data_IF_696756065898
#
_entry.id   IF_696756065898
#
_cell.length_a   1.000
_cell.length_b   1.000
_cell.length_c   1.000
_cell.angle_alpha   90.00
_cell.angle_beta   90.00
_cell.angle_gamma   90.00
#
_symmetry.space_group_name_H-M   'P 1'
#
loop_
_entity.id
_entity.type
_entity.pdbx_description
1 polymer ?
#
# COMPACT_ATOMS: atom_id res chain seq x y z
N UNK A 1 7.42 4.27 22.75
CA UNK A 1 6.24 5.13 23.31
C UNK A 1 5.96 6.11 22.28
N UNK A 2 5.50 7.05 21.33
CA UNK A 2 5.40 7.83 20.66
C UNK A 2 5.15 9.26 21.84
N UNK A 3 6.37 10.39 21.71
CA UNK A 3 6.46 11.19 22.23
C UNK A 3 5.50 12.20 21.83
N UNK A 4 4.91 12.85 23.03
CA UNK A 4 3.68 13.76 22.81
C UNK A 4 2.64 12.69 22.11
N UNK A 5 2.35 11.65 21.99
CA UNK A 5 1.32 10.77 21.74
C UNK A 5 0.77 10.90 20.43
N UNK A 6 1.11 11.82 19.86
CA UNK A 6 -0.04 11.86 18.19
C UNK A 6 0.89 11.66 17.38
N UNK A 7 0.73 10.92 16.43
CA UNK A 7 1.55 10.26 14.81
C UNK A 7 0.99 11.19 13.77
N UNK A 8 1.19 11.91 12.88
CA UNK A 8 0.40 12.57 11.47
C UNK A 8 0.17 11.33 10.82
N UNK A 9 -1.39 11.20 10.63
CA UNK A 9 -2.01 10.32 9.45
C UNK A 9 -1.90 11.30 8.48
N UNK A 10 -1.83 10.37 7.32
CA UNK A 10 -1.92 10.94 5.92
C UNK A 10 -2.84 10.04 5.31
N UNK A 11 -3.47 10.65 4.72
CA UNK A 11 -4.75 9.70 4.15
C UNK A 11 -5.05 10.63 2.36
N UNK A 12 -5.09 9.43 1.47
CA UNK A 12 -4.58 9.45 0.29
C UNK A 12 -5.95 8.17 -0.66
N UNK A 13 -6.23 8.66 -1.40
CA UNK A 13 -7.59 7.78 -2.23
C UNK A 13 -7.55 8.14 -3.95
N UNK A 14 -8.21 6.97 -4.04
CA UNK A 14 -8.13 6.90 -5.53
C UNK A 14 -9.45 6.18 -5.89
N UNK A 15 -10.41 6.09 -7.20
CA UNK A 15 -10.91 5.36 -7.42
C UNK A 15 -10.76 4.44 -8.40
N UNK A 16 -11.02 3.39 -8.59
CA UNK A 16 -10.75 2.21 -9.46
C UNK A 16 -11.83 2.00 -10.07
N UNK A 17 -11.87 1.86 -11.51
CA UNK A 17 -13.05 1.65 -12.00
C UNK A 17 -12.75 0.18 -12.58
N UNK A 18 -12.98 -0.43 -11.94
CA UNK A 18 -13.05 -2.13 -11.94
C UNK A 18 -14.21 -2.58 -10.93
N UNK A 19 -14.29 -4.04 -11.07
CA UNK A 19 -15.03 -4.73 -9.89
C UNK A 19 -14.32 -5.14 -8.25
N UNK A 20 -14.77 -4.98 -7.33
CA UNK A 20 -14.71 -5.07 -6.43
C UNK A 20 -13.57 -6.31 -5.93
N UNK A 21 -14.20 -7.44 -6.64
CA UNK A 21 -13.34 -8.94 -6.30
C UNK A 21 -11.98 -8.44 -7.39
N UNK A 22 -12.15 -7.76 -8.17
CA UNK A 22 -10.75 -7.54 -9.18
C UNK A 22 -10.31 -6.74 -8.28
N UNK A 23 -10.39 -5.86 -7.72
CA UNK A 23 -9.36 -4.53 -7.02
C UNK A 23 -9.24 -5.51 -5.47
N UNK A 24 -9.70 -6.10 -4.99
CA UNK A 24 -9.21 -6.62 -3.26
C UNK A 24 -8.26 -8.13 -4.06
N UNK A 25 -8.53 -8.68 -4.95
CA UNK A 25 -7.88 -9.79 -5.86
C UNK A 25 -6.12 -8.99 -5.94
N UNK A 26 -6.25 -7.81 -6.95
CA UNK A 26 -5.37 -7.56 -7.77
C UNK A 26 -4.37 -6.98 -6.59
N UNK A 27 -5.20 -6.17 -5.45
CA UNK A 27 -4.34 -5.80 -4.33
C UNK A 27 -3.16 -6.66 -3.78
N UNK A 28 -3.64 -7.92 -3.65
CA UNK A 28 -2.84 -8.99 -2.26
C UNK A 28 -2.52 -9.96 -3.45
N UNK A 29 -2.16 -9.85 -4.36
CA UNK A 29 -2.02 -10.81 -5.33
C UNK A 29 -0.29 -10.65 -4.97
N UNK A 30 0.55 -11.56 -4.59
CA UNK A 30 2.36 -11.17 -4.80
C UNK A 30 2.71 -10.99 -6.32
N UNK A 31 2.05 -11.70 -7.62
CA UNK A 31 2.73 -11.28 -8.79
C UNK A 31 2.50 -9.76 -9.42
N UNK A 32 0.91 -9.53 -8.99
CA UNK A 32 0.43 -8.29 -9.51
C UNK A 32 1.18 -6.99 -8.47
N UNK A 33 1.48 -7.18 -7.16
CA UNK A 33 2.14 -6.41 -6.12
C UNK A 33 3.55 -6.17 -6.51
N UNK A 34 4.08 -7.24 -7.59
CA UNK A 34 5.69 -7.06 -7.83
C UNK A 34 5.52 -5.69 -9.93
N UNK A 35 4.00 -5.76 -10.04
CA UNK A 35 3.85 -4.79 -11.49
C UNK A 35 3.58 -3.58 -11.06
N UNK A 36 2.51 -3.59 -9.97
CA UNK A 36 2.29 -2.05 -9.39
C UNK A 36 2.68 -1.40 -8.20
N UNK A 37 3.55 -2.13 -7.49
CA UNK A 37 4.44 -1.74 -5.96
C UNK A 37 5.32 -0.23 -6.35
N UNK A 38 5.25 0.32 -7.22
CA UNK A 38 6.37 1.45 -7.42
C UNK A 38 5.55 2.90 -7.59
N UNK A 39 6.69 3.44 -7.19
CA UNK A 39 6.80 5.20 -7.37
C UNK A 39 7.01 5.69 -8.72
N UNK A 40 7.56 4.97 -9.51
CA UNK A 40 7.84 5.51 -10.85
C UNK A 40 8.67 4.69 -11.50
N UNK A 41 8.75 4.49 -12.49
CA UNK A 41 9.65 3.88 -13.79
C UNK A 41 10.90 3.46 -13.34
N UNK A 42 11.45 4.65 -12.44
CA UNK A 42 13.10 4.10 -11.75
C UNK A 42 13.10 3.45 -10.56
N UNK A 43 11.63 2.83 -10.17
CA UNK A 43 11.88 1.89 -9.30
C UNK A 43 11.78 0.65 -9.77
N UNK A 44 11.67 -0.79 -8.89
CA UNK A 44 11.17 -1.46 -9.64
C UNK A 44 10.57 -2.63 -7.76
N UNK A 45 9.68 -3.26 -7.78
CA UNK A 45 9.85 -4.30 -7.01
C UNK A 45 9.26 -5.41 -7.26
N UNK A 46 10.23 -6.58 -6.46
CA UNK A 46 10.08 -7.99 -6.76
C UNK A 46 9.74 -8.93 -5.40
N UNK A 47 9.70 -9.92 -5.79
CA UNK A 47 10.11 -11.20 -4.45
C UNK A 47 8.91 -11.01 -2.91
N UNK A 48 7.81 -10.36 -3.64
CA UNK A 48 6.55 -9.97 -3.01
C UNK A 48 6.19 -11.29 -2.60
N UNK A 49 5.64 -11.14 -1.11
CA UNK A 49 5.16 -12.87 -0.78
C UNK A 49 3.81 -11.79 0.24
N UNK A 50 2.75 -12.61 0.56
CA UNK A 50 1.83 -12.35 1.26
C UNK A 50 1.32 -13.56 2.12
N UNK A 51 0.77 -13.41 3.04
CA UNK A 51 0.18 -14.14 3.85
C UNK A 51 -0.88 -13.91 4.68
N UNK A 52 -2.29 -13.95 4.17
CA UNK A 52 -3.56 -12.84 4.25
C UNK A 52 -4.27 -13.57 4.86
N UNK A 53 -3.61 -13.07 6.09
CA UNK A 53 -4.61 -13.38 7.80
C UNK A 53 -4.40 -12.97 8.72
N UNK A 54 -5.08 -12.52 9.70
CA UNK A 54 -4.34 -11.94 10.78
C UNK A 54 -3.45 -12.40 11.42
N UNK A 55 -2.45 -11.84 11.78
CA UNK A 55 -1.28 -12.25 12.26
C UNK A 55 0.04 -12.41 11.35
N UNK A 56 -0.14 -13.00 9.75
CA UNK A 56 0.34 -12.93 8.89
C UNK A 56 1.34 -12.20 8.32
N UNK A 57 2.23 -12.17 7.68
CA UNK A 57 3.19 -11.30 6.97
C UNK A 57 3.36 -11.04 5.83
N UNK A 58 3.58 -10.08 5.00
CA UNK A 58 3.54 -9.37 3.81
C UNK A 58 5.53 -8.97 3.84
N UNK A 59 5.41 -9.14 2.60
CA UNK A 59 7.24 -8.43 2.26
C UNK A 59 7.01 -8.51 0.89
N UNK A 60 7.78 -7.30 0.21
CA UNK A 60 8.01 -6.62 -0.97
C UNK A 60 9.02 -6.61 -1.18
N UNK A 61 10.43 -6.28 -1.95
CA UNK A 61 11.65 -5.74 -1.98
C UNK A 61 11.59 -4.46 -3.32
N UNK A 62 12.02 -3.75 -2.80
CA UNK A 62 11.87 -2.38 -3.26
C UNK A 62 13.00 -1.69 -3.36
N UNK A 63 13.19 -2.06 -4.87
CA UNK A 63 15.17 -1.04 -5.66
C UNK A 63 14.39 -0.32 -6.49
N UNK A 64 15.51 0.87 -6.30
CA UNK A 64 15.73 1.58 -7.77
C UNK A 64 16.60 0.36 -8.75
N UNK A 65 16.18 1.13 -10.19
CA UNK A 65 16.77 -0.22 -11.09
C UNK A 65 18.19 0.03 -11.35
N UNK A 66 18.64 1.47 -10.41
CA UNK A 66 20.22 1.52 -11.16
C UNK A 66 21.24 0.98 -9.34
N UNK A 67 20.41 0.51 -8.56
CA UNK A 67 20.76 0.00 -7.59
C UNK A 67 21.40 0.78 -6.42
N UNK A 68 20.86 1.60 -6.75
CA UNK A 68 21.26 3.67 -5.80
C UNK A 68 20.52 2.97 -4.11
N UNK A 69 19.62 2.43 -4.39
CA UNK A 69 18.56 2.29 -3.38
C UNK A 69 18.06 0.89 -2.94
N UNK A 70 17.50 0.77 -2.08
CA UNK A 70 16.88 -0.50 -2.03
C UNK A 70 15.90 -0.54 -0.08
N UNK A 71 15.32 -1.57 0.23
CA UNK A 71 14.66 -2.02 1.06
C UNK A 71 13.56 -3.04 1.09
N UNK A 72 13.27 -3.48 2.27
CA UNK A 72 12.47 -4.35 2.10
C UNK A 72 10.69 -3.77 2.71
N UNK A 73 9.42 -3.80 1.84
CA UNK A 73 8.58 -3.47 2.48
C UNK A 73 7.41 -4.08 3.27
N UNK A 74 7.41 -3.75 4.46
CA UNK A 74 7.13 -5.89 4.86
C UNK A 74 6.27 -5.07 6.33
N UNK A 75 5.64 -6.31 6.99
CA UNK A 75 4.38 -5.78 7.76
C UNK A 75 3.75 -7.27 8.43
N UNK A 76 3.13 -6.84 9.32
CA UNK A 76 2.12 -7.56 9.85
C UNK A 76 0.87 -6.90 10.17
N UNK A 77 -0.17 -8.30 9.44
CA UNK A 77 -1.50 -7.98 9.23
C UNK A 77 -2.10 -7.99 10.64
N UNK A 78 -2.86 -7.10 11.11
CA UNK A 78 -3.65 -7.44 12.12
C UNK A 78 -5.20 -7.47 12.13
N UNK A 79 -5.63 -7.23 10.96
CA UNK A 79 -7.22 -7.30 11.07
C UNK A 79 -7.67 -7.37 9.50
N UNK A 80 -8.11 -8.54 8.73
CA UNK A 80 -8.84 -8.29 7.60
C UNK A 80 -10.12 -8.59 7.46
N UNK A 81 -11.07 -7.82 6.73
CA UNK A 81 -12.25 -8.20 6.18
C UNK A 81 -12.39 -7.79 4.96
N UNK A 82 -12.52 -9.52 4.32
CA UNK A 82 -12.49 -9.60 2.78
C UNK A 82 -13.07 -8.88 2.08
N UNK A 83 -12.47 -8.15 0.82
CA UNK A 83 -13.11 -6.95 0.31
C UNK A 83 -13.75 -5.23 0.95
N UNK A 84 -13.15 -5.18 2.37
CA UNK A 84 -13.72 -4.05 2.94
C UNK A 84 -12.30 -3.31 3.66
N UNK A 85 -11.81 -4.05 4.30
CA UNK A 85 -10.48 -3.45 5.25
C UNK A 85 -9.08 -4.57 5.51
N UNK A 86 -8.27 -3.90 5.26
CA UNK A 86 -6.78 -4.75 5.91
C UNK A 86 -5.80 -3.34 6.91
N UNK A 87 -5.70 -3.82 7.76
CA UNK A 87 -5.03 -3.18 8.50
C UNK A 87 -3.43 -3.23 9.07
N UNK A 88 -2.46 -3.09 8.92
CA UNK A 88 -1.18 -3.67 9.24
C UNK A 88 0.12 -2.92 10.34
N UNK A 89 0.41 -3.21 10.50
CA UNK A 89 1.67 -2.25 11.14
C UNK A 89 2.97 -2.66 10.35
N UNK A 90 4.10 -1.80 9.98
CA UNK A 90 5.04 -1.52 9.19
C UNK A 90 6.27 -2.25 10.35
N UNK A 91 7.57 -2.68 9.84
CA UNK A 91 8.51 -3.42 10.26
C UNK A 91 8.92 -1.74 11.26
N UNK A 92 8.84 -0.64 10.71
CA UNK A 92 9.32 0.31 11.89
C UNK A 92 8.38 0.69 12.78
N UNK A 93 6.87 0.23 13.08
CA UNK A 93 5.68 0.11 14.08
C UNK A 93 5.09 1.49 13.38
N UNK A 94 4.63 1.88 12.26
CA UNK A 94 3.66 2.44 12.15
C UNK A 94 2.41 1.48 11.55
N UNK A 95 1.44 2.13 11.67
CA UNK A 95 0.21 1.66 11.40
C UNK A 95 -0.09 2.46 10.06
N UNK A 96 -1.01 1.54 8.92
CA UNK A 96 -1.52 1.28 8.44
C UNK A 96 -2.87 0.53 8.02
N UNK A 97 -4.48 1.43 7.14
CA UNK A 97 -5.18 1.13 6.97
C UNK A 97 -5.91 0.92 5.70
N UNK A 98 -5.91 0.33 4.83
CA UNK A 98 -6.65 0.09 3.50
C UNK A 98 -8.01 -0.26 3.47
N UNK A 99 -8.83 0.98 3.32
CA UNK A 99 -10.27 0.78 3.12
C UNK A 99 -10.81 0.38 1.85
N UNK A 100 -11.71 -0.62 1.31
CA UNK A 100 -12.51 -0.78 0.09
C UNK A 100 -14.01 -0.51 0.10
N UNK A 101 -14.31 0.09 -0.79
CA UNK A 101 -15.57 0.58 -0.77
C UNK A 101 -16.41 0.74 -2.13
N UNK A 102 -17.57 0.12 -2.34
CA UNK A 102 -18.22 0.82 -3.61
C UNK A 102 -18.73 2.18 -3.64
N UNK A 103 -18.10 2.61 -4.88
CA UNK A 103 -18.93 4.03 -4.97
C UNK A 103 -19.33 4.08 -6.44
N UNK A 104 -20.14 5.33 -7.10
CA UNK A 104 -20.16 5.24 -8.52
C UNK A 104 -18.94 5.47 -9.14
N UNK A 105 -19.04 4.10 -10.39
CA UNK A 105 -18.14 4.33 -11.01
C UNK A 105 -16.81 3.56 -10.97
N UNK A 106 -17.23 2.85 -9.97
CA UNK A 106 -16.00 1.69 -9.11
C UNK A 106 -15.67 1.46 -7.65
N UNK A 107 -14.40 1.65 -7.35
CA UNK A 107 -14.19 1.44 -6.27
C UNK A 107 -13.44 2.24 -5.63
N UNK A 108 -13.80 3.01 -4.32
CA UNK A 108 -12.92 3.75 -3.91
C UNK A 108 -11.99 2.82 -2.86
N UNK A 109 -10.50 3.27 -3.25
CA UNK A 109 -9.32 2.74 -2.34
C UNK A 109 -9.09 3.54 -1.35
N UNK A 110 -9.48 3.68 -0.20
CA UNK A 110 -8.46 5.04 1.09
C UNK A 110 -7.78 4.10 1.67
N UNK A 111 -6.36 4.67 1.86
CA UNK A 111 -5.19 4.44 2.21
C UNK A 111 -5.03 5.77 3.64
N UNK A 112 -5.21 5.25 4.95
CA UNK A 112 -4.33 5.83 6.24
C UNK A 112 -3.27 5.57 6.32
N UNK A 113 -2.22 6.19 6.46
CA UNK A 113 -0.90 5.64 7.33
C UNK A 113 -0.20 6.86 7.88
N UNK A 114 0.72 6.20 9.14
CA UNK A 114 1.27 7.27 9.75
C UNK A 114 2.59 7.70 9.04
N UNK A 115 2.92 9.09 9.33
CA UNK A 115 4.42 9.60 8.73
C UNK A 115 5.36 9.52 9.49
N UNK A 116 6.17 9.02 8.31
CA UNK A 116 7.68 8.57 9.18
C UNK A 116 8.07 10.49 9.50
N UNK A 117 8.77 10.59 10.87
CA UNK A 117 9.00 11.56 11.64
C UNK A 117 10.52 12.65 10.26
N UNK A 118 10.85 11.53 9.67
CA UNK A 118 12.37 12.28 8.73
C UNK A 118 12.35 13.10 7.72
N UNK A 119 10.51 12.75 7.29
CA UNK A 119 10.88 13.33 5.87
C UNK A 119 9.49 14.03 5.81
N UNK A 120 9.68 14.80 4.93
CA UNK A 120 8.43 16.12 5.09
C UNK A 120 7.06 14.67 4.75
N UNK A 121 5.63 15.42 5.42
CA UNK A 121 4.78 14.65 4.91
C UNK A 121 4.23 14.72 3.84
N UNK A 122 4.34 16.01 3.21
CA UNK A 122 4.10 16.21 1.97
C UNK A 122 4.39 15.46 0.56
N UNK A 123 6.30 15.02 0.76
CA UNK A 123 6.79 14.40 0.20
C UNK A 123 6.54 13.10 0.23
N UNK A 124 5.82 12.19 1.66
CA UNK A 124 5.56 11.13 1.69
C UNK A 124 4.50 10.93 0.93
N UNK A 125 3.05 11.74 1.19
CA UNK A 125 2.04 12.02 0.29
C UNK A 125 2.07 11.47 -0.47
N UNK A 126 3.10 12.33 -1.49
CA UNK A 126 3.37 12.40 -2.90
C UNK A 126 3.74 11.02 -3.02
N UNK A 127 4.53 10.59 -2.67
CA UNK A 127 5.30 9.03 -3.00
C UNK A 127 4.06 7.50 -2.82
N UNK A 128 3.43 7.51 -1.79
CA UNK A 128 2.33 6.91 -1.53
C UNK A 128 1.09 7.02 -2.75
N UNK A 129 0.64 8.50 -2.54
CA UNK A 129 -0.56 8.78 -3.88
C UNK A 129 0.18 7.86 -5.53
N UNK A 130 1.50 8.50 -5.82
CA UNK A 130 1.93 7.79 -6.68
C UNK A 130 1.56 6.00 -6.93
N UNK A 131 2.03 5.15 -5.92
CA UNK A 131 1.94 3.86 -5.84
C UNK A 131 0.62 3.64 -6.07
N UNK A 132 -0.05 4.36 -5.12
CA UNK A 132 -2.15 3.83 -5.12
C UNK A 132 -2.69 4.00 -6.68
N UNK A 133 -1.84 5.53 -7.45
CA UNK A 133 -2.51 5.69 -8.51
C UNK A 133 -1.83 4.66 -9.79
N UNK A 134 -1.06 4.11 -9.30
CA UNK A 134 -0.14 3.40 -10.16
C UNK A 134 -1.44 1.67 -10.38
N UNK A 135 -1.51 1.24 -8.86
CA UNK A 135 -2.36 0.12 -8.75
C UNK A 135 -3.64 0.45 -9.57
N UNK A 136 -4.52 1.35 -9.28
CA UNK A 136 -5.48 1.73 -9.96
C UNK A 136 -5.53 1.37 -11.74
N UNK A 137 -4.49 2.72 -12.05
CA UNK A 137 -3.91 2.07 -13.97
C UNK A 137 -3.65 0.43 -14.01
N UNK A 138 -3.50 -0.12 -13.01
CA UNK A 138 -2.81 -1.54 -13.33
C UNK A 138 -3.86 -2.39 -13.53
N UNK A 139 -4.72 -2.55 -12.40
CA UNK A 139 -5.83 -3.08 -12.08
C UNK A 139 -7.11 -2.56 -12.88
N UNK A 140 -7.23 -1.45 -13.38
CA UNK A 140 -8.19 -0.99 -14.56
C UNK A 140 -7.79 -1.96 -16.13
N UNK A 141 -6.39 -1.96 -16.20
CA UNK A 141 -6.40 -2.81 -17.48
C UNK A 141 -5.98 -4.15 -17.31
N UNK A 142 -6.73 -4.25 -16.54
CA UNK A 142 -6.68 -5.83 -16.32
C UNK A 142 -7.99 -6.80 -17.10
#
# INVERSE_FOLDING_TARGET
>A
MRAGGTQLEIIIETLVKAELDMVWTTWNNPEDINQWATPSVDWQTTQSSVDLREGGRFSSRMEARDGSAGFDFEGTYHRIVPRELIEYTLGDGRAVKVQFSQAAGGVLVRETFEAESEYDPEFQRQGWQAILDNFARFAESK
#
